data_IF_701133259712
#
_entry.id   IF_701133259712
#
_cell.length_a   1.000
_cell.length_b   1.000
_cell.length_c   1.000
_cell.angle_alpha   90.00
_cell.angle_beta   90.00
_cell.angle_gamma   90.00
#
_symmetry.space_group_name_H-M   'P 1'
#
loop_
_entity.id
_entity.type
_entity.pdbx_description
1 polymer ?
#
# COMPACT_ATOMS: atom_id res chain seq x y z
N UNK A 1 -27.92 -5.42 -1.80
CA UNK A 1 -26.35 -4.86 -1.94
C UNK A 1 -26.20 -3.35 -2.61
N UNK A 2 -27.48 -2.91 -2.81
CA UNK A 2 -27.05 -1.60 -2.89
C UNK A 2 -26.86 -0.34 -1.88
N UNK A 3 -26.95 -0.75 -0.77
CA UNK A 3 -26.86 0.32 0.40
C UNK A 3 -25.48 0.62 1.17
N UNK A 4 -24.73 -0.40 0.93
CA UNK A 4 -23.45 -0.57 1.55
C UNK A 4 -22.04 0.36 0.83
N UNK A 5 -21.77 1.16 2.04
CA UNK A 5 -20.63 1.97 1.44
C UNK A 5 -18.92 0.92 1.69
N UNK A 6 -18.56 0.90 0.49
CA UNK A 6 -17.45 0.03 0.23
C UNK A 6 -16.21 0.65 0.61
N UNK A 7 -15.68 0.29 1.89
CA UNK A 7 -14.75 1.42 2.77
C UNK A 7 -12.83 -0.31 2.11
N UNK A 8 -12.21 1.08 1.69
CA UNK A 8 -10.93 0.28 1.02
C UNK A 8 -9.85 1.30 2.21
N UNK A 9 -8.89 0.41 2.68
CA UNK A 9 -7.38 0.91 2.84
C UNK A 9 -6.69 0.87 1.69
N UNK A 10 -6.02 1.76 1.17
CA UNK A 10 -4.61 2.21 0.43
C UNK A 10 -3.40 2.43 1.07
N UNK A 11 -3.04 1.27 1.38
CA UNK A 11 -1.48 1.38 2.05
C UNK A 11 -0.32 1.07 1.47
N UNK A 12 0.54 2.61 1.27
CA UNK A 12 1.23 3.07 0.37
C UNK A 12 0.52 3.86 -0.37
N UNK A 13 -0.16 5.18 0.50
CA UNK A 13 -1.18 6.24 -1.15
C UNK A 13 -0.05 7.15 -1.14
N UNK A 14 1.56 6.97 -1.32
CA UNK A 14 2.20 8.02 -1.63
C UNK A 14 1.28 9.67 -2.10
N UNK A 15 1.04 9.89 -3.53
CA UNK A 15 0.46 11.18 -3.09
C UNK A 15 -0.62 11.21 -3.85
N UNK A 16 -1.08 10.27 -3.65
CA UNK A 16 -2.52 9.39 -4.05
C UNK A 16 -3.05 9.67 -5.54
N UNK A 17 -1.99 9.14 -6.16
CA UNK A 17 -1.77 9.00 -8.23
C UNK A 17 -3.37 7.97 -7.86
N UNK A 18 -3.53 6.64 -7.21
CA UNK A 18 -4.44 5.80 -7.32
C UNK A 18 -5.86 6.35 -6.73
N UNK A 19 -5.14 7.20 -5.28
CA UNK A 19 -6.49 7.49 -4.34
C UNK A 19 -7.41 8.24 -5.32
N UNK A 20 -7.22 9.54 -5.83
CA UNK A 20 -8.36 10.51 -6.34
C UNK A 20 -8.96 9.83 -7.31
N UNK A 21 -8.28 9.27 -8.60
CA UNK A 21 -9.39 8.61 -9.57
C UNK A 21 -10.13 7.48 -9.03
N UNK A 22 -9.63 7.00 -7.93
CA UNK A 22 -10.47 6.10 -7.33
C UNK A 22 -11.65 6.58 -6.88
N UNK A 23 -11.49 7.38 -5.69
CA UNK A 23 -12.64 8.45 -5.18
C UNK A 23 -13.69 9.61 -6.33
N UNK A 24 -12.55 9.51 -7.68
CA UNK A 24 -13.52 10.35 -8.60
C UNK A 24 -14.48 9.40 -9.52
N UNK A 25 -14.41 8.16 -9.36
CA UNK A 25 -14.95 7.34 -10.49
C UNK A 25 -16.07 6.62 -9.34
N UNK A 26 -15.60 6.14 -7.58
CA UNK A 26 -16.81 5.89 -7.25
C UNK A 26 -17.24 6.85 -5.57
N UNK A 27 -17.73 8.05 -5.88
CA UNK A 27 -17.67 9.14 -4.98
C UNK A 27 -18.49 8.30 -3.71
N UNK A 28 -19.05 6.94 -3.74
CA UNK A 28 -19.77 6.61 -2.24
C UNK A 28 -18.84 5.96 -1.75
N UNK A 29 -17.39 5.39 -1.77
CA UNK A 29 -16.46 5.00 -1.24
C UNK A 29 -15.79 5.57 -0.19
N UNK A 30 -15.54 4.96 0.82
CA UNK A 30 -14.59 5.66 1.80
C UNK A 30 -13.24 4.82 2.22
N UNK A 31 -12.12 5.41 1.44
CA UNK A 31 -10.96 5.49 2.00
C UNK A 31 -10.44 5.93 2.74
N UNK A 32 -9.39 4.92 3.61
CA UNK A 32 -7.79 5.14 4.66
C UNK A 32 -6.80 4.95 3.83
N UNK A 33 -6.49 6.09 3.62
CA UNK A 33 -5.19 6.08 2.97
C UNK A 33 -3.76 6.48 3.65
N UNK A 34 -2.64 5.38 3.84
CA UNK A 34 -1.81 5.93 4.37
C UNK A 34 -0.18 6.19 3.87
N UNK A 35 0.72 6.54 3.98
CA UNK A 35 2.12 6.40 3.80
C UNK A 35 2.80 6.63 4.97
N UNK A 36 3.96 5.61 4.58
CA UNK A 36 5.38 6.06 5.79
C UNK A 36 5.78 7.55 6.09
N UNK A 37 5.75 8.08 4.32
CA UNK A 37 6.41 9.45 4.65
C UNK A 37 5.09 10.36 5.07
N UNK A 38 5.45 11.37 6.02
CA UNK A 38 4.66 12.12 6.32
C UNK A 38 4.11 13.37 4.87
N UNK A 39 5.65 13.54 4.78
CA UNK A 39 5.22 14.47 2.98
C UNK A 39 4.10 13.61 1.91
N UNK A 40 3.95 12.50 1.84
CA UNK A 40 2.90 12.36 0.99
C UNK A 40 1.89 12.29 1.61
N UNK A 41 1.24 11.82 2.70
CA UNK A 41 0.50 12.40 3.72
C UNK A 41 -0.19 13.42 2.97
N UNK A 42 1.03 14.22 3.71
CA UNK A 42 0.51 16.06 3.11
C UNK A 42 0.19 16.68 2.21
N UNK A 43 0.57 15.38 1.19
CA UNK A 43 0.49 16.05 -0.73
C UNK A 43 -1.17 15.34 -0.79
N UNK A 44 -1.54 14.35 0.40
CA UNK A 44 -2.83 13.87 0.18
C UNK A 44 -3.49 15.12 0.58
N UNK A 45 -3.41 15.58 1.26
CA UNK A 45 -4.29 15.93 2.47
C UNK A 45 -4.76 17.76 1.54
N UNK A 46 -3.59 18.11 1.21
CA UNK A 46 -3.30 19.24 0.33
C UNK A 46 -4.24 19.75 -0.95
N UNK A 47 -4.29 17.97 -1.71
CA UNK A 47 -4.85 18.24 -2.82
C UNK A 47 -6.19 18.51 -2.35
N UNK A 48 -6.76 19.61 -3.76
CA UNK A 48 -8.04 19.95 -4.00
C UNK A 48 -9.47 19.18 -3.46
N UNK A 49 -9.16 17.90 -4.16
CA UNK A 49 -10.03 17.06 -4.39
C UNK A 49 -10.20 16.00 -2.61
N UNK A 50 -9.36 16.17 -1.80
CA UNK A 50 -9.17 15.72 -0.39
C UNK A 50 -10.77 16.43 -0.08
N UNK A 51 -11.09 15.43 0.74
CA UNK A 51 -12.32 15.18 1.53
C UNK A 51 -12.51 14.58 2.45
N UNK A 52 -12.58 14.98 3.88
CA UNK A 52 -12.54 14.23 5.13
C UNK A 52 -13.91 13.34 5.14
N UNK A 53 -14.87 13.49 4.25
CA UNK A 53 -16.42 12.70 4.29
C UNK A 53 -15.93 11.24 3.42
N UNK A 54 -14.69 11.56 2.82
CA UNK A 54 -15.15 10.35 1.66
C UNK A 54 -12.85 9.98 1.55
N UNK A 55 -12.32 10.26 2.46
CA UNK A 55 -10.45 9.80 2.64
C UNK A 55 -10.50 10.35 4.28
N UNK A 56 -9.28 9.39 4.81
CA UNK A 56 -8.81 9.76 5.95
C UNK A 56 -7.27 9.29 5.72
N UNK A 57 -6.82 10.41 5.66
CA UNK A 57 -5.28 10.20 5.16
C UNK A 57 -4.10 9.97 6.65
N UNK A 58 -3.45 9.36 6.99
CA UNK A 58 -2.58 9.42 8.01
C UNK A 58 -1.33 8.88 7.52
N UNK A 59 -0.40 9.12 8.58
CA UNK A 59 1.07 8.60 8.21
C UNK A 59 1.21 7.11 9.21
N UNK A 60 1.69 6.20 8.31
CA UNK A 60 1.89 4.70 9.11
C UNK A 60 2.91 4.20 8.98
N UNK A 61 4.52 3.66 9.19
CA UNK A 61 5.08 2.65 9.31
C UNK A 61 3.89 1.29 9.47
N UNK A 62 4.33 0.51 8.04
CA UNK A 62 3.06 -0.55 7.91
C UNK A 62 3.65 -1.72 9.24
N UNK A 63 5.33 -1.90 9.05
CA UNK A 63 6.03 -2.82 9.96
C UNK A 63 6.26 -2.50 11.35
N UNK A 64 5.34 -1.43 11.63
CA UNK A 64 5.78 -0.70 13.24
C UNK A 64 4.78 -0.14 13.94
N UNK A 65 4.01 0.75 13.18
CA UNK A 65 2.81 1.17 13.80
C UNK A 65 1.76 -0.02 14.02
N UNK A 66 1.02 0.51 14.88
CA UNK A 66 -0.84 -0.08 14.95
C UNK A 66 -1.51 0.85 14.20
N UNK A 67 -2.18 -0.41 12.61
CA UNK A 67 -3.12 0.38 11.87
C UNK A 67 -4.27 0.66 12.56
N UNK A 68 -4.58 0.14 13.49
CA UNK A 68 -5.91 0.06 14.64
C UNK A 68 -6.02 1.31 15.72
N UNK A 69 -4.62 2.22 15.45
CA UNK A 69 -4.81 3.41 15.67
C UNK A 69 -5.60 4.20 14.77
N UNK A 70 -5.93 4.22 13.81
CA UNK A 70 -6.20 4.97 12.66
C UNK A 70 -7.50 4.59 11.91
N UNK A 71 -7.74 2.99 12.21
CA UNK A 71 -9.12 2.33 11.34
C UNK A 71 -9.39 1.67 12.33
N UNK A 72 -10.33 1.40 11.98
CA UNK A 72 -11.29 0.44 12.94
C UNK A 72 -10.92 -0.87 12.38
N UNK A 73 -10.64 -1.89 14.16
CA UNK A 73 -10.65 -3.54 13.48
C UNK A 73 -11.76 -4.01 12.56
N UNK A 74 -11.89 -4.97 11.96
CA UNK A 74 -12.69 -5.56 11.03
C UNK A 74 -13.18 -4.85 10.18
N UNK A 75 -13.01 -3.64 9.94
CA UNK A 75 -13.40 -2.18 8.96
C UNK A 75 -13.68 -2.50 7.89
N UNK A 76 -12.52 -2.88 7.05
CA UNK A 76 -11.86 -2.38 5.41
C UNK A 76 -12.63 -3.95 4.57
N UNK A 77 -13.17 -3.74 3.81
CA UNK A 77 -13.40 -4.51 2.67
C UNK A 77 -12.81 -5.46 1.89
N UNK A 78 -11.55 -4.13 1.03
CA UNK A 78 -10.06 -3.96 0.57
C UNK A 78 -9.06 -3.70 0.90
N UNK A 79 -7.96 -4.21 1.57
CA UNK A 79 -6.95 -3.42 1.15
C UNK A 79 -6.12 -3.79 0.03
N UNK A 80 -5.29 -2.51 -0.53
CA UNK A 80 -4.76 -2.21 -1.71
C UNK A 80 -3.13 -2.09 -1.49
N UNK A 81 -2.26 -2.25 -2.20
CA UNK A 81 -0.64 -2.05 -1.82
C UNK A 81 -0.30 -2.05 -3.37
N UNK A 82 -0.26 -1.05 -3.91
CA UNK A 82 0.82 -0.49 -5.09
C UNK A 82 2.34 -0.07 -5.24
N UNK A 83 3.05 -1.15 -5.70
CA UNK A 83 4.40 -1.18 -5.62
C UNK A 83 4.96 -0.04 -3.59
N UNK A 84 4.46 -1.13 -3.22
CA UNK A 84 4.16 -1.13 -1.60
C UNK A 84 5.30 -2.36 -0.92
N UNK A 85 5.01 -3.43 -1.16
CA UNK A 85 5.36 -4.24 -0.50
C UNK A 85 7.39 -4.89 -0.90
N UNK A 86 7.86 -4.30 -2.60
CA UNK A 86 8.74 -4.04 -3.25
C UNK A 86 9.71 -3.71 -2.15
N UNK A 87 9.41 -2.24 -1.54
CA UNK A 87 9.75 -1.24 -0.89
C UNK A 87 10.30 -1.69 0.91
N UNK A 88 8.96 -2.28 0.89
CA UNK A 88 9.74 -3.13 2.48
C UNK A 88 10.31 -4.09 2.32
N UNK A 89 11.67 -4.17 3.35
CA UNK A 89 12.40 -5.07 3.42
C UNK A 89 11.99 -6.86 3.86
N UNK A 90 12.37 -7.61 2.81
CA UNK A 90 11.26 -9.11 2.82
C UNK A 90 11.04 -9.44 4.04
N UNK A 91 11.85 -9.90 4.61
CA UNK A 91 11.90 -10.37 6.46
C UNK A 91 10.68 -9.31 6.89
N UNK A 92 10.28 -8.20 6.91
CA UNK A 92 9.26 -7.49 7.01
C UNK A 92 7.68 -7.13 6.26
N UNK A 93 7.85 -8.03 5.53
CA UNK A 93 6.71 -7.61 4.50
C UNK A 93 5.34 -8.92 5.31
N UNK A 94 5.96 -9.90 6.13
CA UNK A 94 4.96 -10.47 6.71
C UNK A 94 4.21 -9.55 7.87
N UNK A 95 4.98 -8.73 8.51
CA UNK A 95 4.58 -7.77 9.73
C UNK A 95 3.24 -6.78 8.78
N UNK A 96 3.62 -6.14 8.01
CA UNK A 96 3.05 -5.49 7.11
C UNK A 96 1.15 -6.04 6.63
N UNK A 97 1.54 -7.28 6.38
CA UNK A 97 0.89 -7.96 6.17
C UNK A 97 -0.43 -7.93 7.16
N UNK A 98 0.33 -8.75 8.29
CA UNK A 98 -0.33 -9.03 9.50
C UNK A 98 -0.94 -7.74 10.16
N UNK A 99 -0.60 -6.58 10.04
CA UNK A 99 -1.23 -5.24 10.23
C UNK A 99 -2.36 -4.98 9.49
N UNK A 100 -2.28 -5.07 8.07
CA UNK A 100 -3.42 -5.41 7.34
C UNK A 100 -4.59 -5.65 7.56
N UNK A 101 -3.70 -7.22 8.39
CA UNK A 101 -4.97 -8.06 8.69
C UNK A 101 -6.50 -7.72 9.69
N UNK A 102 -5.70 -6.98 10.88
CA UNK A 102 -6.55 -6.60 11.73
C UNK A 102 -7.84 -6.03 11.36
N UNK A 103 -7.41 -5.25 10.48
CA UNK A 103 -8.69 -4.39 9.91
C UNK A 103 -9.02 -4.60 8.89
N UNK A 104 -9.12 -5.75 8.37
CA UNK A 104 -9.87 -6.18 7.27
C UNK A 104 -10.92 -7.39 8.06
N UNK A 105 -12.02 -7.14 7.27
CA UNK A 105 -13.52 -7.74 8.14
C UNK A 105 -13.01 -9.10 7.42
N UNK A 106 -14.04 -10.19 8.00
CA UNK A 106 -14.19 -11.66 7.58
C UNK A 106 -14.38 -11.28 6.12
N UNK A 107 -13.68 -12.63 4.95
CA UNK A 107 -13.89 -12.13 3.92
C UNK A 107 -13.41 -11.59 3.12
N UNK A 108 -12.90 -9.80 3.64
CA UNK A 108 -11.83 -9.24 2.94
C UNK A 108 -11.13 -9.48 2.41
N UNK A 109 -10.43 -8.75 1.78
CA UNK A 109 -9.12 -9.17 0.59
C UNK A 109 -7.96 -7.86 0.57
N UNK A 110 -7.02 -8.49 0.23
CA UNK A 110 -6.03 -7.59 -0.01
C UNK A 110 -5.40 -8.20 -1.19
N UNK A 111 -5.59 -6.73 -2.27
CA UNK A 111 -4.96 -6.64 -3.34
C UNK A 111 -3.68 -5.97 -4.08
N UNK A 112 -2.56 -6.63 -4.39
CA UNK A 112 -1.18 -6.04 -3.94
C UNK A 112 -1.04 -6.18 -5.84
N UNK A 113 -0.22 -5.01 -6.22
CA UNK A 113 0.56 -5.34 -7.57
C UNK A 113 1.54 -4.88 -7.39
N UNK A 114 2.89 -5.27 -7.17
CA UNK A 114 4.24 -4.71 -7.13
C UNK A 114 5.58 -5.38 -8.59
N UNK A 115 6.19 -5.21 -8.49
CA UNK A 115 7.81 -5.90 -9.58
C UNK A 115 7.59 -7.38 -9.76
N UNK A 116 7.40 -7.57 -10.96
CA UNK A 116 7.84 -8.46 -11.47
C UNK A 116 9.18 -9.29 -11.53
N UNK A 117 9.57 -10.19 -11.45
CA UNK A 117 11.07 -10.85 -11.56
C UNK A 117 10.74 -10.38 -13.38
N UNK A 118 11.68 -10.04 -13.63
CA UNK A 118 12.36 -10.42 -15.08
C UNK A 118 11.46 -8.72 -15.84
N UNK A 119 10.94 -7.99 -15.00
CA UNK A 119 10.41 -6.45 -15.23
C UNK A 119 11.45 -5.69 -15.84
N UNK A 120 11.51 -5.00 -16.69
CA UNK A 120 12.26 -3.30 -17.17
C UNK A 120 12.83 -3.02 -16.30
N UNK A 121 12.34 -2.90 -15.05
CA UNK A 121 13.13 -2.01 -13.89
C UNK A 121 14.13 -2.73 -12.96
N UNK A 122 13.93 -4.45 -13.40
CA UNK A 122 15.14 -5.24 -12.36
C UNK A 122 16.50 -5.29 -13.25
N UNK A 123 16.31 -5.45 -15.09
CA UNK A 123 17.06 -5.23 -15.76
C UNK A 123 17.92 -4.29 -15.86
N UNK A 124 17.55 -3.61 -15.21
CA UNK A 124 18.50 -1.97 -15.78
C UNK A 124 19.15 -1.86 -14.43
N UNK A 125 19.35 -2.65 -13.39
CA UNK A 125 20.37 -2.59 -12.21
C UNK A 125 21.17 -3.04 -12.24
N UNK A 126 22.30 -1.72 -12.01
CA UNK A 126 24.20 -2.06 -12.63
C UNK A 126 24.53 -3.21 -11.51
N UNK A 127 25.69 -3.45 -11.85
CA UNK A 127 26.50 -4.88 -10.88
C UNK A 127 26.66 -3.67 -9.78
N UNK A 128 26.54 -4.56 -8.75
CA UNK A 128 27.10 -3.94 -7.30
C UNK A 128 25.39 -3.20 -6.42
N UNK A 129 24.40 -3.60 -6.98
CA UNK A 129 23.17 -3.30 -6.53
C UNK A 129 22.58 -4.16 -5.73
N UNK A 130 22.69 -5.15 -5.88
CA UNK A 130 22.18 -6.74 -5.59
C UNK A 130 22.04 -6.50 -4.00
N UNK A 131 21.32 -6.75 -3.11
CA UNK A 131 21.30 -6.77 -1.47
C UNK A 131 21.18 -8.40 -1.26
N UNK A 132 20.53 -9.00 -2.16
CA UNK A 132 19.87 -10.12 -1.91
C UNK A 132 19.42 -11.01 -2.94
N UNK A 133 18.78 -12.30 -2.73
CA UNK A 133 18.18 -13.00 -4.04
C UNK A 133 16.45 -11.79 -4.03
N UNK A 134 16.63 -11.75 -5.40
CA UNK A 134 15.39 -10.87 -5.95
C UNK A 134 15.60 -9.48 -5.37
N UNK A 135 16.41 -8.40 -4.61
CA UNK A 135 16.07 -7.99 -3.60
C UNK A 135 17.63 -7.12 -3.97
N UNK A 136 17.33 -5.41 -4.40
CA UNK A 136 18.22 -4.23 -4.77
C UNK A 136 17.79 -2.62 -4.34
N UNK A 137 19.06 -2.58 -4.34
CA UNK A 137 19.01 -1.34 -3.45
C UNK A 137 19.33 -0.33 -5.10
N UNK A 138 18.38 0.93 -4.91
CA UNK A 138 18.25 1.85 -5.92
C UNK A 138 19.40 3.38 -6.10
N UNK A 139 19.85 3.98 -6.48
CA UNK A 139 20.69 4.97 -6.34
C UNK A 139 20.13 6.10 -5.75
N UNK A 140 19.24 5.96 -5.15
CA UNK A 140 18.60 7.10 -3.79
C UNK A 140 18.44 6.28 -2.36
N UNK A 141 18.74 4.98 -2.72
CA UNK A 141 18.88 4.22 -1.45
C UNK A 141 17.78 3.98 -1.24
N UNK A 142 16.66 3.93 -1.82
CA UNK A 142 15.45 2.99 -1.70
C UNK A 142 15.83 1.39 -2.12
N UNK A 143 14.75 0.23 -1.98
CA UNK A 143 15.38 -0.96 -1.75
C UNK A 143 14.06 -1.57 -2.79
N UNK A 144 14.32 -2.17 -3.35
CA UNK A 144 12.90 -3.10 -4.55
C UNK A 144 13.06 -4.51 -4.59
N UNK A 145 12.36 -4.81 -4.15
CA UNK A 145 12.17 -6.71 -4.18
C UNK A 145 11.07 -7.01 -5.18
N UNK A 146 12.19 -8.03 -6.19
CA UNK A 146 11.14 -8.52 -7.21
C UNK A 146 10.70 -9.90 -7.19
N UNK A 147 8.99 -9.65 -7.38
CA UNK A 147 8.02 -11.00 -6.81
C UNK A 147 8.38 -11.85 -7.72
N UNK A 148 8.43 -13.42 -7.37
CA UNK A 148 7.94 -14.45 -8.35
C UNK A 148 6.07 -14.70 -8.67
N UNK A 149 5.87 -15.30 -9.49
CA UNK A 149 4.75 -15.65 -9.70
C UNK A 149 4.25 -16.74 -8.89
N UNK A 150 3.46 -17.14 -7.74
CA UNK A 150 3.02 -17.97 -7.18
C UNK A 150 4.07 -18.34 -5.69
N UNK A 151 5.36 -16.94 -5.56
CA UNK A 151 5.83 -17.19 -4.45
C UNK A 151 5.02 -16.65 -3.32
N UNK A 152 3.85 -15.67 -3.30
CA UNK A 152 2.53 -15.83 -2.46
C UNK A 152 1.23 -16.22 -2.56
N UNK A 153 1.21 -17.56 -2.40
CA UNK A 153 -0.12 -18.81 -2.83
C UNK A 153 -0.70 -18.66 -1.55
N UNK A 154 -2.01 -18.02 -1.71
CA UNK A 154 -2.88 -18.37 -0.38
C UNK A 154 -3.29 -19.48 -0.56
#
# INVERSE_FOLDING_TARGET
>A
FENQRLTILEAGCGVGNCLFPLLEEDPRLFVYACDFSPRAVEFVKKNPSYNTNTCKAFQCDLTKDNLTENVPTESVDVATLIFVLSAIHPDKMHLAISNIYKVLKPGGCVLFRDYGLHDHAMIRFKPGSKLGENFYVRQDGTRSYFFKTGEYSV
#
